data_IF_184533085216
#
_entry.id   IF_184533085216
#
_cell.length_a   1.000
_cell.length_b   1.000
_cell.length_c   1.000
_cell.angle_alpha   90.00
_cell.angle_beta   90.00
_cell.angle_gamma   90.00
#
_symmetry.space_group_name_H-M   'P 1'
#
loop_
_entity.id
_entity.type
_entity.pdbx_description
1 polymer ?
#
# COMPACT_ATOMS: atom_id res chain seq x y z
N UNK A 1 -12.35 8.64 29.64
CA UNK A 1 -10.91 7.82 29.93
C UNK A 1 -11.31 6.61 29.02
N UNK A 2 -12.45 5.80 29.36
CA UNK A 2 -12.24 4.35 28.69
C UNK A 2 -12.64 4.48 27.28
N UNK A 3 -13.20 5.43 26.01
CA UNK A 3 -13.60 5.24 25.12
C UNK A 3 -12.06 5.92 24.29
N UNK A 4 -11.31 6.86 25.15
CA UNK A 4 -9.88 7.22 24.53
C UNK A 4 -9.06 5.79 24.54
N UNK A 5 -9.04 5.05 25.14
CA UNK A 5 -8.03 3.48 25.35
C UNK A 5 -8.30 2.98 24.50
N UNK A 6 -9.61 2.85 23.71
CA UNK A 6 -10.72 1.52 22.92
C UNK A 6 -9.81 2.50 21.69
N UNK A 7 -10.26 4.20 21.24
CA UNK A 7 -9.86 4.05 20.16
C UNK A 7 -8.26 4.54 19.95
N UNK A 8 -7.67 4.66 20.98
CA UNK A 8 -6.36 4.27 20.81
C UNK A 8 -5.71 2.82 20.14
N UNK A 9 -6.07 1.86 21.04
CA UNK A 9 -6.19 0.29 20.75
C UNK A 9 -6.72 -0.14 19.29
N UNK A 10 -7.62 0.85 18.65
CA UNK A 10 -7.84 0.37 17.52
C UNK A 10 -6.98 1.16 16.74
N UNK A 11 -6.57 2.50 17.08
CA UNK A 11 -5.47 3.14 16.16
C UNK A 11 -3.69 2.22 15.97
N UNK A 12 -3.46 1.90 17.06
CA UNK A 12 -2.34 1.28 17.18
C UNK A 12 -2.69 -0.34 16.44
N UNK A 13 -3.27 -0.89 16.20
CA UNK A 13 -3.69 -2.59 15.67
C UNK A 13 -4.12 -2.21 14.21
N UNK A 14 -3.35 -2.31 12.98
CA UNK A 14 -4.17 -2.72 11.51
C UNK A 14 -3.92 -4.01 11.50
N UNK A 15 -4.98 -4.38 12.45
CA UNK A 15 -5.29 -6.17 12.46
C UNK A 15 -6.80 -5.91 12.16
N UNK A 16 -7.38 -6.68 11.13
CA UNK A 16 -8.86 -6.70 10.64
C UNK A 16 -9.57 -8.42 10.49
N UNK A 17 -10.61 -9.08 10.55
CA UNK A 17 -11.02 -10.37 10.55
C UNK A 17 -11.07 -10.44 9.40
N UNK A 18 -10.61 -11.49 8.44
CA UNK A 18 -11.02 -11.95 6.94
C UNK A 18 -11.84 -13.24 7.14
N UNK A 19 -12.12 -13.96 6.39
CA UNK A 19 -12.42 -15.51 6.52
C UNK A 19 -10.84 -16.24 6.54
N UNK A 20 -10.05 -15.80 6.46
CA UNK A 20 -8.86 -17.06 7.10
C UNK A 20 -8.67 -16.49 8.42
N UNK A 21 -8.99 -15.51 9.05
CA UNK A 21 -9.04 -15.30 10.68
C UNK A 21 -8.21 -13.83 10.84
N UNK A 22 -7.62 -13.44 12.18
CA UNK A 22 -7.27 -12.17 12.08
C UNK A 22 -6.45 -11.91 11.32
N UNK A 23 -5.56 -10.67 10.73
CA UNK A 23 -4.81 -10.41 9.27
C UNK A 23 -4.67 -8.84 9.06
N UNK A 24 -3.04 -8.54 8.74
CA UNK A 24 -3.18 -7.45 8.63
C UNK A 24 -2.28 -7.17 7.21
N UNK A 25 -2.94 -6.04 6.69
CA UNK A 25 -2.26 -5.40 5.37
C UNK A 25 -1.00 -4.75 5.34
N UNK A 26 0.43 -5.22 4.81
CA UNK A 26 0.90 -4.30 4.10
C UNK A 26 0.89 -3.67 2.95
N UNK A 27 1.10 -2.12 3.19
CA UNK A 27 1.18 -1.43 1.53
C UNK A 27 2.42 -0.85 1.45
N UNK A 28 2.99 -0.60 0.21
CA UNK A 28 4.65 -0.67 0.00
C UNK A 28 4.40 0.43 -1.05
N UNK A 29 5.16 1.24 -0.87
CA UNK A 29 5.80 2.37 -2.63
C UNK A 29 6.90 1.69 -2.68
N UNK A 30 7.63 1.57 -3.69
CA UNK A 30 9.06 0.97 -4.46
C UNK A 30 9.39 2.00 -5.15
N UNK A 31 10.47 2.38 -5.46
CA UNK A 31 10.95 3.36 -6.18
C UNK A 31 11.00 2.52 -7.91
N UNK A 32 11.39 3.69 -9.03
CA UNK A 32 11.68 2.48 -10.18
C UNK A 32 12.62 1.89 -10.28
N UNK A 33 13.60 1.03 -9.40
CA UNK A 33 14.86 0.51 -9.42
C UNK A 33 14.13 -0.81 -8.26
N UNK A 34 13.05 -0.60 -7.79
CA UNK A 34 12.48 -1.73 -6.68
C UNK A 34 12.64 -1.48 -5.27
N UNK A 35 13.50 -0.42 -5.10
CA UNK A 35 14.25 -0.25 -3.54
C UNK A 35 12.83 0.65 -2.43
N UNK A 36 12.32 0.11 -1.75
CA UNK A 36 11.11 0.72 -0.86
C UNK A 36 11.44 1.62 -0.36
N UNK A 37 9.97 2.35 -0.39
CA UNK A 37 10.34 3.92 -0.35
C UNK A 37 9.34 4.59 1.48
N UNK A 38 8.32 3.92 1.12
CA UNK A 38 7.50 4.55 2.43
C UNK A 38 6.55 2.57 2.78
N UNK A 39 6.15 2.59 3.72
CA UNK A 39 4.94 1.31 3.94
C UNK A 39 3.63 2.19 4.74
N UNK A 40 2.70 1.40 4.92
CA UNK A 40 1.77 1.56 5.74
C UNK A 40 0.91 0.33 5.97
N UNK A 41 0.55 -0.48 7.18
CA UNK A 41 -0.21 -0.82 7.85
C UNK A 41 -1.77 -0.71 7.79
N UNK A 42 -2.64 -1.27 7.37
CA UNK A 42 -4.03 -1.33 7.18
C UNK A 42 -4.50 -2.60 7.95
N UNK A 43 -6.07 -3.26 8.40
CA UNK A 43 -7.10 -3.69 8.88
C UNK A 43 -6.62 -4.80 7.29
N UNK A 44 -6.68 -6.09 7.45
CA UNK A 44 -6.82 -6.86 6.27
C UNK A 44 -8.36 -7.01 5.93
N UNK A 45 -9.24 -6.73 6.05
CA UNK A 45 -10.34 -6.21 5.65
C UNK A 45 -10.58 -5.13 5.18
N UNK A 46 -9.86 -4.29 5.07
CA UNK A 46 -9.87 -2.81 4.64
C UNK A 46 -9.49 -3.01 3.06
N UNK A 47 -10.17 -2.18 2.12
CA UNK A 47 -10.11 -2.63 0.87
C UNK A 47 -8.71 -1.17 0.70
N UNK A 48 -7.98 -1.61 -0.33
CA UNK A 48 -6.64 -1.35 -0.52
C UNK A 48 -6.41 0.15 -0.92
N UNK A 49 -7.71 0.41 -1.78
CA UNK A 49 -7.84 1.93 -1.96
C UNK A 49 -7.88 2.83 -0.84
N UNK A 50 -8.27 2.15 0.04
CA UNK A 50 -8.87 2.73 1.07
C UNK A 50 -7.85 4.19 1.76
N UNK A 51 -6.43 3.29 1.56
CA UNK A 51 -5.05 3.84 2.31
C UNK A 51 -4.10 4.49 1.36
N UNK A 52 -4.59 4.04 0.33
CA UNK A 52 -3.58 4.84 -0.96
C UNK A 52 -2.83 6.36 -1.21
N UNK A 53 -4.40 7.16 -0.38
CA UNK A 53 -3.78 8.49 -0.65
C UNK A 53 -2.91 8.68 0.29
N UNK A 54 -3.61 8.14 1.98
CA UNK A 54 -2.85 8.41 3.01
C UNK A 54 -0.88 7.58 3.10
N UNK A 55 -1.06 6.55 2.24
CA UNK A 55 0.28 6.56 1.70
C UNK A 55 1.16 7.27 0.66
N UNK A 56 0.25 7.96 -0.39
CA UNK A 56 0.81 8.52 -1.38
C UNK A 56 1.60 10.32 -0.40
N UNK A 57 0.60 10.66 0.30
CA UNK A 57 0.92 11.46 1.28
C UNK A 57 2.25 11.75 1.87
N UNK A 58 2.95 10.38 2.37
CA UNK A 58 4.35 10.10 2.88
C UNK A 58 5.41 10.29 2.05
N UNK A 59 5.39 10.56 0.42
CA UNK A 59 6.18 10.18 -0.49
C UNK A 59 6.33 11.65 -1.86
N UNK A 60 7.13 12.00 -1.91
CA UNK A 60 7.35 12.69 -2.93
C UNK A 60 7.03 12.35 -4.56
N UNK A 61 5.55 12.31 -5.45
CA UNK A 61 5.16 11.96 -6.71
C UNK A 61 5.30 13.01 -7.44
N UNK A 62 5.81 14.21 -7.40
CA UNK A 62 5.79 14.97 -8.20
C UNK A 62 6.66 14.90 -9.01
N UNK A 63 6.44 15.26 -10.91
CA UNK A 63 6.78 14.40 -12.35
C UNK A 63 7.53 12.79 -12.12
N UNK A 64 6.57 12.32 -11.18
CA UNK A 64 6.68 10.72 -11.59
C UNK A 64 5.26 10.19 -12.43
N UNK A 65 5.52 8.79 -12.88
CA UNK A 65 4.68 8.29 -13.07
C UNK A 65 3.87 7.05 -12.06
N UNK A 66 2.56 7.49 -11.39
CA UNK A 66 2.69 6.34 -10.09
C UNK A 66 1.90 5.45 -11.01
N UNK A 67 2.47 3.66 -10.56
CA UNK A 67 1.91 2.51 -11.24
C UNK A 67 1.31 2.19 -9.99
N UNK A 68 -0.11 1.17 -10.62
CA UNK A 68 -0.78 0.64 -9.27
C UNK A 68 -1.80 -0.47 -10.05
N UNK A 69 -2.13 -1.36 -9.49
CA UNK A 69 -3.43 -2.56 -9.76
C UNK A 69 -4.59 -1.60 -9.78
N UNK A 70 -5.27 -1.97 -10.42
CA UNK A 70 -7.29 -1.49 -10.86
C UNK A 70 -7.64 -1.44 -9.50
N UNK A 71 -7.60 -2.25 -8.41
CA UNK A 71 -7.62 -1.44 -7.03
C UNK A 71 -7.63 -0.05 -7.27
N UNK A 72 -6.80 0.34 -7.60
CA UNK A 72 -6.14 1.81 -7.22
C UNK A 72 -7.04 2.76 -8.01
N UNK A 73 -7.60 2.56 -8.69
CA UNK A 73 -8.42 3.17 -9.98
C UNK A 73 -9.26 4.48 -9.61
N UNK A 74 -9.53 4.32 -8.07
CA UNK A 74 -10.36 5.50 -7.89
C UNK A 74 -10.00 6.65 -8.29
N UNK A 75 -11.33 7.67 -8.39
CA UNK A 75 -11.01 8.93 -8.86
C UNK A 75 -10.42 9.67 -7.70
N UNK A 76 -10.73 9.15 -6.76
CA UNK A 76 -10.08 10.28 -5.56
C UNK A 76 -8.76 10.19 -5.87
N UNK A 77 -7.94 8.79 -6.07
CA UNK A 77 -6.91 8.74 -6.01
C UNK A 77 -5.94 9.13 -7.22
N UNK A 78 -6.91 9.01 -8.56
CA UNK A 78 -5.97 9.58 -9.44
C UNK A 78 -5.86 11.19 -9.26
N UNK A 79 -6.75 11.96 -8.98
CA UNK A 79 -7.14 13.22 -9.10
C UNK A 79 -6.10 13.83 -7.96
N UNK A 80 -5.85 13.12 -6.61
CA UNK A 80 -4.46 13.37 -5.44
C UNK A 80 -2.73 13.45 -6.94
N UNK A 81 -3.06 12.33 -7.09
CA UNK A 81 -1.62 11.88 -8.20
C UNK A 81 -1.70 13.39 -9.16
N UNK A 82 -3.08 13.41 -10.29
CA UNK A 82 -2.68 14.12 -10.95
C UNK A 82 -2.52 15.99 -10.28
N UNK A 83 -2.85 16.26 -9.09
CA UNK A 83 -2.63 17.54 -8.55
C UNK A 83 -1.60 17.61 -7.95
N UNK A 84 -0.80 16.94 -7.62
CA UNK A 84 0.94 16.64 -7.19
C UNK A 84 1.63 16.80 -8.68
N UNK A 85 1.48 17.11 -9.50
CA UNK A 85 1.88 17.19 -10.89
C UNK A 85 2.92 15.57 -10.64
N UNK A 86 1.74 14.60 -10.54
CA UNK A 86 2.72 13.25 -11.03
C UNK A 86 0.98 12.69 -12.48
N UNK A 87 1.76 12.03 -13.30
CA UNK A 87 1.13 10.95 -14.16
C UNK A 87 0.36 9.76 -12.52
N UNK A 88 -0.43 8.89 -13.66
CA UNK A 88 -1.00 7.78 -12.98
C UNK A 88 -1.06 6.60 -14.28
N UNK A 89 -0.83 5.93 -14.07
CA UNK A 89 -0.54 4.33 -14.66
C UNK A 89 -1.37 3.02 -14.08
N UNK A 90 -2.80 3.03 -13.97
CA UNK A 90 -3.26 2.90 -13.16
C UNK A 90 -4.68 1.69 -14.50
N UNK A 91 -4.60 0.32 -14.20
CA UNK A 91 -6.02 0.20 -15.70
C UNK A 91 -7.30 0.40 -14.48
N UNK A 92 -8.34 1.18 -15.76
CA UNK A 92 -9.71 1.36 -15.30
C UNK A 92 -10.14 -0.12 -14.91
N UNK A 93 -11.20 -0.23 -14.29
CA UNK A 93 -11.82 -1.29 -13.96
C UNK A 93 -13.23 -1.80 -15.41
N UNK A 94 -13.05 -2.77 -15.53
CA UNK A 94 -14.01 -3.62 -16.71
C UNK A 94 -15.41 -2.25 -16.22
N UNK A 95 -16.18 -2.09 -15.16
CA UNK A 95 -17.47 -1.34 -15.12
C UNK A 95 -17.62 0.50 -14.76
N UNK A 96 -16.02 0.78 -15.16
CA UNK A 96 -16.14 2.04 -15.67
C UNK A 96 -16.73 2.39 -16.82
N UNK A 97 -17.61 3.89 -16.69
CA UNK A 97 -18.10 4.27 -18.00
C UNK A 97 -17.41 4.55 -18.97
N UNK A 98 -16.45 5.70 -18.58
CA UNK A 98 -15.57 6.44 -18.87
C UNK A 98 -13.96 5.73 -18.96
N UNK A 99 -13.61 4.87 -19.38
CA UNK A 99 -12.44 4.61 -19.37
C UNK A 99 -11.25 5.65 -19.55
N UNK A 100 -10.00 5.19 -18.75
CA UNK A 100 -8.63 6.48 -19.25
C UNK A 100 -7.84 5.34 -20.01
N UNK A 101 -6.75 5.95 -20.81
CA UNK A 101 -5.77 5.71 -21.42
C UNK A 101 -5.27 5.03 -20.53
N UNK A 102 -3.94 4.11 -21.24
CA UNK A 102 -3.19 3.31 -20.09
C UNK A 102 -1.72 3.33 -20.88
N UNK A 103 -0.36 3.54 -20.24
CA UNK A 103 0.53 3.15 -20.86
C UNK A 103 0.83 1.79 -20.39
N UNK A 104 0.65 0.97 -20.76
CA UNK A 104 0.61 -0.29 -21.10
C UNK A 104 2.36 -1.03 -20.97
N UNK A 105 3.18 -0.28 -21.71
CA UNK A 105 4.79 -0.14 -21.70
C UNK A 105 5.24 -0.30 -20.15
N UNK A 106 4.78 1.07 -19.68
CA UNK A 106 5.25 1.19 -18.19
C UNK A 106 4.71 0.89 -17.54
N UNK A 107 3.69 0.29 -17.45
CA UNK A 107 2.89 -0.69 -16.21
C UNK A 107 3.66 -1.76 -15.97
N UNK A 108 3.93 -2.24 -17.20
CA UNK A 108 5.25 -3.76 -17.05
C UNK A 108 5.94 -3.60 -15.73
N UNK A 109 6.43 -2.16 -15.51
CA UNK A 109 7.33 -1.92 -14.72
C UNK A 109 6.53 -2.05 -12.78
N UNK A 110 5.49 -2.37 -12.90
CA UNK A 110 4.33 -2.64 -11.66
C UNK A 110 5.02 -3.81 -10.96
N UNK A 111 5.76 -4.64 -11.64
CA UNK A 111 6.21 -6.07 -11.49
C UNK A 111 7.33 -5.99 -10.04
N UNK A 112 8.15 -4.72 -10.19
CA UNK A 112 8.95 -4.57 -9.28
C UNK A 112 8.51 -3.95 -8.03
N UNK A 113 7.41 -3.61 -7.24
CA UNK A 113 6.90 -3.78 -5.95
C UNK A 113 6.29 -5.58 -5.82
N UNK A 114 5.78 -6.18 -6.65
CA UNK A 114 5.96 -7.90 -6.86
C UNK A 114 6.96 -8.44 -6.08
N UNK A 115 8.09 -7.81 -6.80
CA UNK A 115 9.41 -8.63 -6.32
C UNK A 115 9.99 -8.27 -5.16
N UNK A 116 9.27 -6.94 -4.68
CA UNK A 116 9.88 -6.79 -3.36
C UNK A 116 9.61 -7.23 -2.25
N UNK A 117 7.84 -7.86 -2.83
CA UNK A 117 7.05 -8.21 -1.94
C UNK A 117 7.75 -10.14 -1.58
N UNK A 118 7.97 -10.37 -2.63
CA UNK A 118 8.24 -11.51 -2.59
C UNK A 118 9.73 -11.74 -1.78
N UNK A 119 10.58 -10.61 -1.80
CA UNK A 119 11.88 -10.64 -0.84
C UNK A 119 11.14 -10.73 0.26
N UNK A 120 10.98 -9.68 0.79
CA UNK A 120 10.97 -9.66 1.90
C UNK A 120 9.60 -10.96 2.66
N UNK A 121 8.90 -11.67 1.92
CA UNK A 121 8.55 -12.99 2.68
C UNK A 121 9.02 -14.08 2.81
N UNK A 122 10.41 -13.81 2.55
CA UNK A 122 11.82 -14.71 3.05
C UNK A 122 11.98 -14.59 4.75
N UNK A 123 11.72 -13.66 5.08
CA UNK A 123 11.74 -13.11 6.42
C UNK A 123 10.65 -13.41 7.13
N UNK A 124 10.16 -14.65 8.06
CA UNK A 124 9.41 -15.56 8.49
C UNK A 124 8.47 -14.56 9.87
N UNK A 125 8.79 -13.89 10.39
CA UNK A 125 8.53 -12.75 11.24
C UNK A 125 7.13 -11.40 9.92
N UNK A 126 7.93 -11.82 9.08
CA UNK A 126 6.97 -10.60 8.21
C UNK A 126 5.84 -11.57 7.27
N UNK A 127 6.21 -12.52 6.88
CA UNK A 127 5.30 -13.70 6.69
C UNK A 127 4.23 -13.98 7.76
N UNK A 128 4.49 -14.28 8.91
CA UNK A 128 3.73 -14.14 9.70
C UNK A 128 3.92 -13.18 10.46
N UNK A 129 2.96 -12.55 10.83
CA UNK A 129 2.87 -11.18 12.41
C UNK A 129 2.94 -12.33 13.39
N UNK A 130 3.88 -11.86 14.07
CA UNK A 130 4.25 -12.38 15.41
C UNK A 130 3.60 -11.44 16.28
N UNK A 131 4.12 -10.19 15.84
CA UNK A 131 3.95 -8.97 16.72
C UNK A 131 2.97 -8.46 17.35
N UNK A 132 2.53 -7.69 18.40
CA UNK A 132 1.14 -7.69 18.92
C UNK A 132 1.04 -6.11 18.42
N UNK A 133 2.20 -5.20 18.53
CA UNK A 133 1.99 -3.94 17.75
C UNK A 133 2.37 -3.69 16.63
N UNK A 134 1.42 -2.32 15.79
CA UNK A 134 1.94 -2.38 14.70
C UNK A 134 3.54 -1.46 14.30
N UNK A 135 3.59 -0.87 15.24
CA UNK A 135 5.07 -0.15 15.50
C UNK A 135 6.49 -1.53 15.51
N UNK A 136 6.14 -2.25 16.19
CA UNK A 136 7.33 -3.09 16.38
C UNK A 136 7.20 -4.14 15.10
N UNK A 137 5.99 -4.49 14.20
CA UNK A 137 5.95 -5.11 13.20
C UNK A 137 6.42 -4.36 12.23
N UNK A 138 6.12 -3.16 12.26
CA UNK A 138 6.69 -2.07 10.84
C UNK A 138 8.36 -1.77 11.10
N UNK A 139 8.53 -2.05 12.05
CA UNK A 139 9.87 -1.74 12.04
C UNK A 139 11.12 -3.17 11.33
N UNK A 140 10.51 -3.63 11.92
CA UNK A 140 10.92 -5.72 11.12
C UNK A 140 10.54 -5.25 10.26
N UNK A 141 9.80 -4.33 9.15
CA UNK A 141 9.41 -4.40 7.67
C UNK A 141 10.63 -3.08 7.28
N UNK A 142 11.09 -2.44 8.01
CA UNK A 142 11.80 -1.57 7.84
C UNK A 142 13.25 -2.06 7.74
N UNK A 143 13.73 -2.74 8.70
CA UNK A 143 14.93 -4.03 9.16
C UNK A 143 15.30 -4.77 7.61
N UNK A 144 14.40 -5.54 7.35
CA UNK A 144 13.74 -6.83 6.23
C UNK A 144 14.22 -5.79 4.87
N UNK A 145 14.10 -4.38 4.84
CA UNK A 145 13.81 -4.02 3.59
C UNK A 145 15.61 -2.91 3.31
N UNK A 146 16.11 -3.29 4.31
CA UNK A 146 17.89 -3.01 4.27
C UNK A 146 18.78 -4.40 4.02
N UNK A 147 18.17 -5.41 4.40
CA UNK A 147 18.67 -6.33 4.10
C UNK A 147 18.45 -7.43 2.22
#
# INVERSE_FOLDING_TARGET
MKAQMAGKKTADKAVGRTKGGWNTKLHAVVDGLGNPVEFLLSAGNDHDSVHAVELLKKVRIGGSAVLADRAYGARTIREYISAHGASYVIPPQSNVSDPWPVDWHLYKERHLVECFFQKIKWFRRIATRYDKLDASFLAFVYLASIA
#
